data_IF_060575633017
#
_entry.id   IF_060575633017
#
_cell.length_a   1.000
_cell.length_b   1.000
_cell.length_c   1.000
_cell.angle_alpha   90.00
_cell.angle_beta   90.00
_cell.angle_gamma   90.00
#
_symmetry.space_group_name_H-M   'P 1'
#
loop_
_entity.id
_entity.type
_entity.pdbx_description
1 polymer ?
#
# COMPACT_ATOMS: atom_id res chain seq x y z
N UNK A 1 -1.85 19.83 11.02
CA UNK A 1 -0.85 19.32 12.21
C UNK A 1 -0.72 18.11 10.84
N UNK A 2 0.90 17.57 11.39
CA UNK A 2 1.15 16.69 10.38
C UNK A 2 0.28 15.36 11.07
N UNK A 3 -0.09 14.54 9.71
CA UNK A 3 -0.35 12.99 10.23
C UNK A 3 0.84 12.10 10.88
N UNK A 4 0.30 11.11 11.47
CA UNK A 4 1.32 10.22 12.08
C UNK A 4 2.14 9.66 11.22
N UNK A 5 3.46 9.23 11.48
CA UNK A 5 4.21 8.30 10.77
C UNK A 5 3.96 6.47 10.87
N UNK A 6 4.72 6.12 10.04
CA UNK A 6 4.02 4.84 10.08
C UNK A 6 4.78 3.98 11.27
N UNK A 7 5.56 4.47 11.81
CA UNK A 7 6.32 3.92 13.56
C UNK A 7 4.65 4.21 14.82
N UNK A 8 4.08 5.53 13.96
CA UNK A 8 3.50 5.75 15.48
C UNK A 8 1.58 5.13 15.03
N UNK A 9 1.56 4.66 13.67
CA UNK A 9 0.12 3.87 13.13
C UNK A 9 0.31 2.53 13.40
N UNK A 10 2.15 2.10 13.23
CA UNK A 10 2.13 0.79 13.84
C UNK A 10 1.92 0.63 15.28
N UNK A 11 2.72 1.47 16.34
CA UNK A 11 2.65 1.44 17.81
C UNK A 11 0.52 1.35 18.04
N UNK A 12 0.16 2.37 17.70
CA UNK A 12 -1.20 2.33 18.03
C UNK A 12 -1.99 0.89 17.54
N UNK A 13 -1.45 0.51 16.19
CA UNK A 13 -2.12 -0.81 15.69
C UNK A 13 -1.78 -1.92 16.66
N UNK A 14 -0.52 -1.66 17.35
CA UNK A 14 0.07 -3.08 18.35
C UNK A 14 -1.01 -3.27 19.53
N UNK A 15 -0.88 -1.41 19.89
CA UNK A 15 -1.67 -1.63 21.51
C UNK A 15 -3.56 -2.35 21.42
N UNK A 16 -3.84 -1.54 20.25
CA UNK A 16 -5.30 -1.80 20.13
C UNK A 16 -5.67 -2.69 19.50
N UNK A 17 -4.53 -4.01 19.03
CA UNK A 17 -4.62 -5.56 18.66
C UNK A 17 -5.28 -5.30 17.38
N UNK A 18 -5.13 -4.14 16.60
CA UNK A 18 -5.83 -4.13 15.20
C UNK A 18 -5.75 -5.16 14.33
N UNK A 19 -6.25 -5.70 13.57
CA UNK A 19 -6.44 -6.78 12.14
C UNK A 19 -5.67 -5.84 10.83
N UNK A 20 -5.18 -7.32 10.57
CA UNK A 20 -4.41 -6.57 9.05
C UNK A 20 -4.78 -5.64 8.25
N UNK A 21 -6.02 -5.83 8.39
CA UNK A 21 -7.00 -4.82 7.22
C UNK A 21 -6.85 -3.50 7.83
N UNK A 22 -7.22 -3.57 9.23
CA UNK A 22 -7.59 -2.28 10.01
C UNK A 22 -6.35 -1.56 9.93
N UNK A 23 -4.84 -2.25 10.47
CA UNK A 23 -3.90 -1.61 10.35
C UNK A 23 -3.50 -0.65 9.09
N UNK A 24 -3.89 -1.57 7.78
CA UNK A 24 -3.20 -1.30 6.45
C UNK A 24 -3.96 0.18 6.60
N UNK A 25 -5.63 -0.01 6.98
CA UNK A 25 -6.17 1.50 6.96
C UNK A 25 -5.80 2.44 6.93
N UNK A 26 -5.26 2.25 8.44
CA UNK A 26 -5.12 3.54 9.04
C UNK A 26 -3.68 3.78 8.22
N UNK A 27 -2.72 3.35 7.78
CA UNK A 27 -1.54 3.52 6.83
C UNK A 27 -1.74 4.46 5.48
N UNK A 28 -3.30 3.97 4.94
CA UNK A 28 -3.53 5.02 4.22
C UNK A 28 -4.19 6.16 4.26
N UNK A 29 -4.98 6.05 5.34
CA UNK A 29 -5.54 6.81 5.62
C UNK A 29 -4.67 8.32 6.58
N UNK A 30 -3.24 7.98 6.82
CA UNK A 30 -2.19 8.70 7.51
C UNK A 30 -1.52 9.75 6.28
N UNK A 31 -1.05 8.50 5.44
CA UNK A 31 -0.53 8.90 4.22
C UNK A 31 -1.15 9.71 3.11
N UNK A 32 -2.50 9.64 2.93
CA UNK A 32 -3.64 10.43 2.30
C UNK A 32 -3.27 11.91 2.68
N UNK A 33 -3.61 11.56 4.36
CA UNK A 33 -3.59 13.26 5.38
C UNK A 33 -2.04 13.93 4.85
N UNK A 34 -1.42 13.22 4.34
CA UNK A 34 0.40 14.02 3.89
C UNK A 34 0.37 14.27 2.74
N UNK A 35 -0.60 13.59 2.01
CA UNK A 35 -0.41 13.54 0.23
C UNK A 35 0.70 12.34 0.23
N UNK A 36 1.13 11.52 0.63
CA UNK A 36 2.34 10.70 0.10
C UNK A 36 1.56 9.15 0.19
N UNK A 37 2.33 8.36 0.02
CA UNK A 37 2.58 6.89 -0.15
C UNK A 37 2.36 6.31 1.21
N UNK A 38 1.44 5.07 1.46
CA UNK A 38 1.54 4.59 2.70
C UNK A 38 2.69 3.92 2.92
N UNK A 39 2.99 3.88 4.37
CA UNK A 39 4.84 3.65 5.42
C UNK A 39 4.88 2.39 4.67
N UNK A 40 3.86 1.73 4.85
CA UNK A 40 4.68 0.30 4.12
C UNK A 40 5.15 -0.39 3.34
N UNK A 41 5.07 0.42 1.60
CA UNK A 41 5.20 0.32 0.43
C UNK A 41 6.27 0.86 0.30
N UNK A 42 7.02 2.60 0.59
CA UNK A 42 7.77 2.70 -0.79
C UNK A 42 9.46 1.80 -0.37
N UNK A 43 9.62 1.24 0.72
CA UNK A 43 10.65 0.65 0.81
C UNK A 43 10.20 -0.67 -0.46
N UNK A 44 9.68 -1.36 -0.40
CA UNK A 44 8.76 -2.16 -1.65
C UNK A 44 9.74 -1.81 -2.92
N UNK A 45 8.68 -0.75 -3.44
CA UNK A 45 8.66 -0.08 -4.36
C UNK A 45 10.05 0.13 -4.81
N UNK A 46 11.10 1.41 -3.99
CA UNK A 46 12.51 1.42 -4.46
C UNK A 46 12.91 -0.20 -4.49
N UNK A 47 12.71 -0.86 -4.25
CA UNK A 47 13.97 -2.32 -4.09
C UNK A 47 13.45 -2.67 -5.22
N UNK A 48 12.58 -2.94 -5.97
CA UNK A 48 12.29 -3.16 -7.46
C UNK A 48 11.37 -2.53 -7.86
N UNK A 49 12.57 -2.64 -9.51
CA UNK A 49 12.69 -1.72 -10.52
C UNK A 49 11.47 -2.06 -11.47
N UNK A 50 11.24 -3.10 -11.37
CA UNK A 50 10.07 -3.78 -12.58
C UNK A 50 8.67 -3.28 -11.79
N UNK A 51 8.56 -3.25 -10.43
CA UNK A 51 7.30 -2.21 -9.95
C UNK A 51 6.99 -1.50 -10.27
N UNK A 52 8.51 -0.44 -9.92
CA UNK A 52 8.11 0.82 -10.78
C UNK A 52 7.64 0.85 -12.39
N UNK A 53 8.43 0.36 -12.85
CA UNK A 53 8.50 0.10 -14.27
C UNK A 53 6.31 0.12 -14.37
N UNK A 54 6.42 -1.13 -13.79
CA UNK A 54 4.80 -1.61 -13.57
C UNK A 54 3.73 -0.60 -13.22
N UNK A 55 4.39 0.62 -12.49
CA UNK A 55 2.99 1.46 -11.69
C UNK A 55 3.19 2.56 -12.48
N UNK A 56 4.80 2.70 -13.42
CA UNK A 56 4.40 4.12 -14.56
C UNK A 56 3.66 3.83 -15.85
N UNK A 57 3.16 2.42 -16.06
CA UNK A 57 3.02 1.99 -17.25
C UNK A 57 1.21 2.11 -17.10
N UNK A 58 0.75 1.45 -15.49
CA UNK A 58 -0.75 1.54 -15.38
C UNK A 58 -0.98 3.22 -15.21
N UNK A 59 -0.48 4.08 -14.73
CA UNK A 59 -0.48 5.26 -14.71
C UNK A 59 -0.89 5.88 -16.02
N UNK A 60 0.16 5.49 -16.72
CA UNK A 60 0.11 6.50 -18.25
C UNK A 60 -1.39 6.00 -19.02
N UNK A 61 -1.27 4.26 -18.53
CA UNK A 61 -2.73 4.07 -19.22
C UNK A 61 -3.89 3.97 -18.63
N UNK A 62 -3.89 4.61 -17.52
CA UNK A 62 -4.81 4.37 -16.27
C UNK A 62 -5.52 3.31 -16.26
N UNK A 63 -4.67 2.49 -15.62
CA UNK A 63 -5.38 0.80 -15.24
C UNK A 63 -6.65 1.05 -14.52
N UNK A 64 -7.37 0.11 -14.64
CA UNK A 64 -8.91 -0.16 -13.92
C UNK A 64 -8.48 -0.81 -12.96
N UNK A 65 -9.69 -0.20 -11.76
CA UNK A 65 -9.66 -1.44 -10.72
C UNK A 65 -9.63 -2.96 -10.72
N UNK A 66 -10.52 -3.10 -11.74
CA UNK A 66 -10.35 -4.60 -12.08
C UNK A 66 -9.33 -5.11 -12.67
N UNK A 67 -8.58 -4.60 -13.20
CA UNK A 67 -7.32 -5.10 -13.74
C UNK A 67 -6.48 -4.84 -12.46
N UNK A 68 -6.17 -4.14 -11.41
CA UNK A 68 -5.50 -4.77 -10.30
C UNK A 68 -6.35 -5.81 -10.02
N UNK A 69 -7.59 -5.58 -9.56
CA UNK A 69 -7.92 -7.07 -8.66
C UNK A 69 -7.51 -8.14 -9.32
N UNK A 70 -7.75 -8.34 -10.69
CA UNK A 70 -7.06 -9.29 -11.74
C UNK A 70 -5.70 -9.67 -11.24
N UNK A 71 -4.78 -9.04 -11.61
CA UNK A 71 -3.21 -8.85 -11.04
C UNK A 71 -3.29 -9.85 -9.79
N UNK A 72 -3.90 -9.05 -9.04
CA UNK A 72 -4.12 -9.65 -7.21
C UNK A 72 -4.25 -10.93 -6.94
N UNK A 73 -5.84 -11.72 -7.97
CA UNK A 73 -5.80 -12.76 -7.69
C UNK A 73 -5.05 -13.55 -8.80
N UNK A 74 -4.03 -13.24 -9.29
CA UNK A 74 -3.59 -13.35 -10.59
C UNK A 74 -2.27 -14.23 -9.14
N UNK A 75 -1.67 -13.43 -8.75
CA UNK A 75 -0.65 -13.57 -7.49
C UNK A 75 -1.47 -14.54 -6.27
N UNK A 76 -2.52 -14.29 -6.33
CA UNK A 76 -2.56 -15.31 -5.18
C UNK A 76 -3.19 -16.41 -5.79
N UNK A 77 -3.21 -16.85 -6.07
CA UNK A 77 -3.89 -18.03 -6.97
C UNK A 77 -2.42 -18.82 -7.23
N UNK A 78 -1.39 -18.03 -7.55
CA UNK A 78 0.05 -18.93 -7.56
C UNK A 78 0.50 -19.65 -6.25
N UNK A 79 -0.03 -19.04 -5.40
CA UNK A 79 0.46 -19.52 -3.97
C UNK A 79 0.15 -21.02 -3.34
N UNK A 80 -0.13 -22.40 -4.41
CA UNK A 80 -0.83 -23.05 -3.97
C UNK A 80 0.13 -24.13 -4.03
#
# INVERSE_FOLDING_TARGET
RPAPDGDFVDRISEFLQLSKKEHELLLDLAARSRNTVSADLPEYIMENDIVRAALRVAKEVDATDEEWQAFMEMLKNRQH
#
